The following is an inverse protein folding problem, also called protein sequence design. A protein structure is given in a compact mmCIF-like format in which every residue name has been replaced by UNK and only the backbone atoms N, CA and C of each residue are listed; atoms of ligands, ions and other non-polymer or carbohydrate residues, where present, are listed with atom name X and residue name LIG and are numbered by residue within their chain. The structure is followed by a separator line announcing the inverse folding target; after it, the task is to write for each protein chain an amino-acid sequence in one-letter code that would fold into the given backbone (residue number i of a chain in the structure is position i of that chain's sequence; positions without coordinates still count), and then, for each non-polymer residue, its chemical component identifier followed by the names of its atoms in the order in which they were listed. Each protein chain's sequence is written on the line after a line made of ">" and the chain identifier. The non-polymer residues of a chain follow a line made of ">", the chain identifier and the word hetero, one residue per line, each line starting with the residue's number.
data_IF_933922234857
#
_entry.id   IF_933922234857
#
_cell.length_a   1.000
_cell.length_b   1.000
_cell.length_c   1.000
_cell.angle_alpha   90.00
_cell.angle_beta   90.00
_cell.angle_gamma   90.00
#
_symmetry.space_group_name_H-M   'P 1'
#
loop_
_entity.id
_entity.type
_entity.pdbx_description
1 polymer ?
#
# COMPACT_ATOMS: atom_id res chain seq x y z
N UNK A 1 -10.68 -1.82 -20.66
CA UNK A 1 -9.42 -2.34 -20.00
C UNK A 1 -9.51 -1.52 -18.78
N UNK A 2 -9.72 -2.59 -17.90
CA UNK A 2 -9.73 -2.32 -16.25
C UNK A 2 -8.30 -1.34 -15.72
N UNK A 3 -8.62 -0.30 -14.58
CA UNK A 3 -7.37 -0.34 -13.95
C UNK A 3 -6.27 -1.00 -13.78
N UNK A 4 -6.95 -2.23 -13.35
CA UNK A 4 -5.67 -2.79 -12.91
C UNK A 4 -4.76 -3.93 -13.39
N UNK A 5 -5.48 -4.14 -15.60
CA UNK A 5 -5.05 -4.91 -16.51
C UNK A 5 -3.92 -3.78 -17.15
N UNK A 6 -4.28 -2.17 -16.44
CA UNK A 6 -3.42 -1.14 -16.86
C UNK A 6 -2.03 -1.41 -16.33
N UNK A 7 -2.21 -1.39 -14.79
CA UNK A 7 -1.00 -1.28 -13.66
C UNK A 7 -0.48 -2.42 -13.97
N UNK A 8 -1.00 -3.70 -13.93
CA UNK A 8 -0.41 -4.98 -13.40
C UNK A 8 -0.82 -6.34 -15.27
N UNK A 9 -0.47 -5.77 -16.15
CA UNK A 9 -0.76 -6.38 -16.99
C UNK A 9 -0.13 -7.94 -16.70
N UNK A 10 -0.50 -8.66 -17.30
CA UNK A 10 -0.67 -10.38 -17.50
C UNK A 10 -0.15 -11.07 -16.02
N UNK A 11 -0.75 -10.28 -14.85
CA UNK A 11 -0.70 -10.06 -13.55
C UNK A 11 -0.14 -11.74 -12.81
N UNK A 12 -0.38 -12.96 -13.49
CA UNK A 12 0.16 -14.48 -13.09
C UNK A 12 1.34 -14.83 -13.73
N UNK A 13 1.86 -14.27 -15.00
CA UNK A 13 2.67 -14.75 -15.71
C UNK A 13 4.03 -13.95 -15.21
N UNK A 14 3.56 -12.57 -14.30
CA UNK A 14 4.29 -11.76 -14.02
C UNK A 14 4.96 -11.85 -12.76
N UNK A 15 4.53 -12.96 -11.66
CA UNK A 15 4.60 -13.66 -10.37
C UNK A 15 5.87 -13.39 -10.15
N UNK A 16 6.31 -14.42 -10.95
CA UNK A 16 7.76 -14.74 -10.92
C UNK A 16 9.07 -13.80 -10.55
N UNK A 17 8.61 -12.39 -11.43
CA UNK A 17 9.85 -11.77 -11.65
C UNK A 17 9.40 -10.80 -10.40
N UNK A 18 10.90 -10.88 -9.62
CA UNK A 18 10.79 -10.32 -8.39
C UNK A 18 10.75 -8.95 -9.09
N UNK A 19 10.91 -7.85 -9.93
CA UNK A 19 11.39 -6.28 -10.55
C UNK A 19 9.46 -6.32 -10.83
N UNK A 20 9.12 -7.04 -10.89
CA UNK A 20 7.67 -6.72 -11.61
C UNK A 20 7.16 -6.13 -11.06
N UNK A 21 6.58 -5.78 -9.51
CA UNK A 21 6.45 -4.76 -8.74
C UNK A 21 6.97 -3.53 -8.83
N UNK A 22 7.79 -3.19 -8.81
CA UNK A 22 8.90 -2.17 -8.51
C UNK A 22 8.60 -0.97 -8.83
N UNK A 23 8.17 -0.94 -10.13
CA UNK A 23 8.13 0.74 -10.76
C UNK A 23 6.18 0.46 -10.87
N UNK A 24 5.64 -0.12 -10.37
CA UNK A 24 3.94 0.04 -10.62
C UNK A 24 3.12 0.23 -9.16
N UNK A 25 2.11 0.54 -9.53
CA UNK A 25 1.50 0.52 -7.73
C UNK A 25 0.06 1.12 -8.50
N UNK A 26 -1.08 0.62 -7.78
CA UNK A 26 -2.28 1.85 -7.62
C UNK A 26 -2.74 3.01 -6.58
N UNK A 27 -2.79 3.89 -6.23
CA UNK A 27 -2.70 5.02 -5.75
C UNK A 27 -4.58 5.12 -5.32
N UNK A 28 -4.38 5.36 -4.06
CA UNK A 28 -6.06 6.18 -3.69
C UNK A 28 -5.80 7.16 -2.46
N UNK A 29 -7.03 7.55 -2.04
CA UNK A 29 -7.00 8.78 -1.28
C UNK A 29 -7.17 8.32 0.01
N UNK A 30 -7.90 6.76 0.41
CA UNK A 30 -7.90 6.86 1.68
C UNK A 30 -7.43 5.39 2.34
N UNK A 31 -7.25 4.72 2.83
CA UNK A 31 -6.92 3.03 3.59
C UNK A 31 -8.33 2.71 3.50
N UNK A 32 -9.10 2.88 3.35
CA UNK A 32 -10.30 2.02 2.74
C UNK A 32 -10.38 1.64 1.39
N UNK A 33 -9.97 2.72 0.77
CA UNK A 33 -9.97 2.16 -0.85
C UNK A 33 -8.55 1.18 -1.17
N UNK A 34 -7.65 1.63 -0.57
CA UNK A 34 -6.38 0.73 -0.42
C UNK A 34 -6.84 -0.48 0.15
N UNK A 35 -7.12 -0.79 1.20
CA UNK A 35 -7.95 -2.31 1.67
C UNK A 35 -8.74 -3.04 1.11
N UNK A 36 -9.62 -2.02 -0.19
CA UNK A 36 -10.43 -2.90 -1.03
C UNK A 36 -9.53 -3.54 -2.33
N UNK A 37 -8.78 -2.55 -2.31
CA UNK A 37 -8.13 -2.97 -4.02
C UNK A 37 -6.79 -3.94 -3.41
N UNK A 38 -6.05 -3.77 -2.20
CA UNK A 38 -5.50 -4.90 -1.98
C UNK A 38 -6.32 -6.19 -1.47
N UNK A 39 -7.09 -6.40 -0.96
CA UNK A 39 -8.04 -7.46 -0.98
C UNK A 39 -8.28 -7.75 -2.52
N UNK A 40 -9.07 -7.79 -3.49
CA UNK A 40 -9.27 -7.96 -4.63
C UNK A 40 -8.47 -8.17 -4.97
N UNK A 41 -6.96 -7.56 -5.40
CA UNK A 41 -5.75 -8.35 -6.02
C UNK A 41 -5.04 -9.20 -5.18
N UNK A 42 -5.30 -9.65 -4.12
CA UNK A 42 -5.07 -10.99 -3.32
C UNK A 42 -5.68 -11.54 -3.52
N UNK A 43 -7.32 -11.77 -4.05
CA UNK A 43 -8.23 -12.29 -4.59
C UNK A 43 -7.85 -13.53 -5.78
N UNK A 44 -6.98 -12.31 -6.71
CA UNK A 44 -6.10 -13.05 -8.21
C UNK A 44 -4.97 -13.43 -7.68
N UNK A 45 -4.41 -13.67 -7.04
CA UNK A 45 -2.81 -14.51 -6.68
C UNK A 45 -3.53 -15.77 -6.49
N UNK A 46 -2.48 -16.65 -7.25
CA UNK A 46 -2.87 -18.38 -6.94
C UNK A 46 -1.89 -18.12 -5.55
N UNK A 47 -1.97 -19.53 -4.99
CA UNK A 47 -1.90 -20.23 -4.18
C UNK A 47 -2.22 -19.64 -2.73
N UNK A 48 -1.52 -20.92 -1.13
CA UNK A 48 -2.08 -21.13 -0.33
C UNK A 48 -2.17 -19.58 0.33
N UNK A 49 -2.99 -19.37 0.91
CA UNK A 49 -3.15 -18.01 1.67
C UNK A 49 -2.57 -18.14 2.95
N UNK A 50 -1.65 -17.80 3.92
CA UNK A 50 -1.57 -18.11 5.31
C UNK A 50 -2.15 -16.51 6.12
N UNK A 51 -2.68 -16.83 7.09
CA UNK A 51 -3.46 -15.98 8.01
C UNK A 51 -2.25 -16.03 9.26
N UNK A 52 -2.17 -14.49 9.49
CA UNK A 52 -1.36 -14.51 10.67
C UNK A 52 -2.45 -13.55 11.65
N UNK A 53 -2.90 -14.60 12.33
CA UNK A 53 -4.32 -14.05 13.56
C UNK A 53 -3.37 -13.40 14.97
N UNK A 54 -3.16 -12.25 15.61
CA UNK A 54 -3.53 -12.28 16.76
C UNK A 54 -4.42 -12.12 17.84
N UNK A 55 -4.71 -12.64 18.61
CA UNK A 55 -6.10 -12.37 20.02
C UNK A 55 -5.39 -11.26 20.43
N UNK A 56 -6.84 -10.14 20.63
CA UNK A 56 -7.07 -9.48 22.09
C UNK A 56 -8.04 -9.97 22.57
N UNK A 57 -7.87 -9.97 23.87
CA UNK A 57 -9.11 -10.09 24.81
C UNK A 57 -10.32 -8.99 24.73
N UNK A 58 -9.94 -8.01 24.20
CA UNK A 58 -11.10 -6.96 24.13
C UNK A 58 -11.39 -7.07 22.62
N UNK A 59 -12.54 -7.24 22.51
CA UNK A 59 -13.58 -7.33 20.87
C UNK A 59 -13.10 -5.77 20.32
N UNK A 60 -13.07 -4.84 21.65
CA UNK A 60 -12.80 -3.49 21.23
C UNK A 60 -11.54 -2.90 20.08
N UNK A 61 -10.27 -3.67 21.10
CA UNK A 61 -8.93 -3.74 20.49
C UNK A 61 -9.17 -4.29 19.23
N UNK A 62 -9.44 -5.29 18.35
CA UNK A 62 -9.63 -6.07 17.19
C UNK A 62 -10.53 -5.33 16.24
N UNK A 63 -11.00 -4.29 16.90
CA UNK A 63 -12.02 -3.18 15.45
C UNK A 63 -11.01 -2.16 15.48
N UNK A 64 -10.05 -1.72 16.23
CA UNK A 64 -9.04 -0.48 15.90
C UNK A 64 -8.18 -0.48 14.36
N UNK A 65 -9.24 0.36 13.48
CA UNK A 65 -7.66 0.40 12.44
C UNK A 65 -7.30 1.23 12.86
N UNK A 66 -5.96 1.80 12.73
CA UNK A 66 -4.87 2.88 12.73
C UNK A 66 -3.70 2.91 11.84
N UNK A 67 -3.13 4.18 11.39
CA UNK A 67 -2.18 4.10 10.81
C UNK A 67 -0.70 3.24 11.76
N UNK A 68 -0.07 2.37 11.29
CA UNK A 68 1.74 2.28 11.90
C UNK A 68 0.69 0.93 12.94
N UNK A 69 -0.30 -0.06 12.55
CA UNK A 69 -0.52 -1.11 12.99
C UNK A 69 -1.26 -2.11 12.06
N UNK A 70 -0.46 -2.39 11.30
CA UNK A 70 -1.68 -3.93 10.64
C UNK A 70 -2.76 -4.39 11.34
N UNK A 71 -3.71 -4.44 10.07
CA UNK A 71 -4.77 -4.95 10.18
C UNK A 71 -4.61 -6.12 11.38
N UNK A 72 -5.82 -6.57 12.14
CA UNK A 72 -6.41 -7.84 12.77
C UNK A 72 -5.24 -9.19 12.39
N UNK A 73 -6.37 -9.23 10.74
CA UNK A 73 -5.84 -10.09 10.10
C UNK A 73 -4.50 -10.14 8.67
N UNK A 74 -3.41 -10.30 9.14
CA UNK A 74 -2.33 -10.27 7.96
C UNK A 74 -2.58 -11.97 7.02
N UNK A 75 -3.01 -11.30 5.96
CA UNK A 75 -3.13 -12.53 5.01
C UNK A 75 -2.08 -11.91 4.09
N UNK A 76 -1.04 -13.33 3.96
CA UNK A 76 -0.26 -13.20 2.84
C UNK A 76 -0.44 -14.22 1.82
N UNK A 77 0.17 -14.37 0.81
CA UNK A 77 0.70 -15.59 -0.08
C UNK A 77 2.07 -15.22 -0.41
N UNK A 78 2.64 -16.46 -0.71
CA UNK A 78 3.98 -16.14 -1.54
C UNK A 78 3.88 -15.28 -2.86
N UNK A 79 4.87 -14.38 -3.38
CA UNK A 79 4.84 -13.65 -4.64
C UNK A 79 3.86 -12.21 -4.60
N UNK A 80 3.58 -12.47 -3.44
CA UNK A 80 2.59 -10.62 -3.39
C UNK A 80 3.61 -9.86 -2.62
N UNK A 81 3.65 -8.51 -3.09
CA UNK A 81 3.84 -7.14 -2.83
C UNK A 81 3.51 -6.89 -1.77
N UNK A 82 4.59 -6.52 -1.08
CA UNK A 82 4.34 -6.04 1.14
C UNK A 82 5.16 -4.77 1.04
N UNK A 83 4.70 -3.88 2.27
CA UNK A 83 5.23 -2.91 2.36
C UNK A 83 5.79 -2.78 3.94
N UNK A 84 6.91 -2.58 4.38
CA UNK A 84 7.18 -2.18 5.32
C UNK A 84 6.25 -1.12 6.37
N UNK A 85 5.53 -0.88 7.53
CA UNK A 85 5.02 -0.10 8.05
C UNK A 85 5.71 0.42 9.48
N UNK A 86 7.26 0.01 9.34
CA UNK A 86 8.05 0.54 10.83
C UNK A 86 9.53 0.07 10.15
N UNK A 87 10.53 1.41 10.90
CA UNK A 87 11.48 1.03 10.89
C UNK A 87 12.08 -0.03 11.60
N UNK A 88 12.72 -0.98 10.76
CA UNK A 88 13.52 -2.28 11.40
C UNK A 88 14.68 -2.05 11.22
N UNK A 89 15.59 -1.85 10.38
CA UNK A 89 17.22 -1.16 9.86
C UNK A 89 17.12 -0.64 9.04
N UNK A 90 17.23 0.69 8.87
CA UNK A 90 17.65 1.99 8.27
C UNK A 90 18.62 1.93 6.82
N UNK A 91 19.88 1.29 8.05
CA UNK A 91 21.65 1.03 7.36
C UNK A 91 21.24 0.22 6.13
N UNK A 92 20.65 -0.66 6.05
CA UNK A 92 20.16 -1.83 5.29
C UNK A 92 18.59 -2.21 4.56
N UNK A 93 18.12 -0.85 4.30
CA UNK A 93 17.48 -0.37 3.56
C UNK A 93 15.95 -1.07 3.91
N UNK A 94 15.49 -1.31 5.42
CA UNK A 94 14.51 -1.66 6.12
C UNK A 94 13.64 -0.65 6.71
N UNK A 95 13.22 0.09 6.40
CA UNK A 95 12.52 1.78 6.64
C UNK A 95 10.93 1.49 5.96
N UNK A 96 10.35 2.33 6.81
CA UNK A 96 9.36 2.38 6.28
C UNK A 96 8.85 3.20 5.22
N UNK A 97 7.86 2.25 5.10
CA UNK A 97 7.88 2.70 3.04
C UNK A 97 8.72 1.55 2.10
N UNK A 98 9.48 1.00 2.98
CA UNK A 98 9.77 -0.04 1.91
C UNK A 98 8.86 -1.58 1.27
N UNK A 99 9.12 -1.42 -0.08
CA UNK A 99 8.12 -2.35 -0.56
C UNK A 99 9.32 -3.56 -0.79
N UNK A 100 8.51 -4.83 -0.63
CA UNK A 100 8.88 -6.19 -0.54
C UNK A 100 8.50 -7.21 -1.63
N UNK A 101 8.81 -8.00 -2.05
CA UNK A 101 8.22 -9.08 -2.41
C UNK A 101 8.14 -10.34 -1.30
N UNK A 102 7.08 -11.03 -0.96
CA UNK A 102 7.10 -11.92 -0.24
C UNK A 102 8.16 -13.44 -0.92
N UNK A 103 8.84 -13.90 -0.39
CA UNK A 103 9.42 -15.13 -0.88
C UNK A 103 8.69 -16.25 -0.19
N UNK A 104 8.66 -16.27 1.06
CA UNK A 104 8.38 -17.77 2.15
C UNK A 104 7.83 -16.89 3.38
N UNK A 105 6.67 -18.04 3.42
CA UNK A 105 5.98 -17.55 4.25
C UNK A 105 6.22 -18.44 6.00
N UNK A 106 6.81 -18.18 6.86
CA UNK A 106 7.47 -19.06 7.92
C UNK A 106 6.24 -18.79 9.42
N UNK A 107 6.34 -19.38 10.38
CA UNK A 107 5.78 -19.03 11.21
C UNK A 107 6.27 -17.61 12.76
N UNK A 108 7.17 -17.54 12.65
CA UNK A 108 7.91 -16.05 13.01
C UNK A 108 8.60 -15.23 12.40
N UNK A 109 8.96 -15.95 11.19
CA UNK A 109 9.84 -14.92 10.20
C UNK A 109 9.24 -14.83 8.84
N UNK A 110 8.68 -14.17 8.17
CA UNK A 110 8.76 -13.84 6.77
C UNK A 110 9.91 -13.77 5.90
N UNK A 111 10.40 -14.42 4.91
CA UNK A 111 11.57 -14.08 3.77
C UNK A 111 10.76 -13.13 2.49
N UNK A 112 11.56 -12.01 2.45
CA UNK A 112 11.26 -11.39 1.10
C UNK A 112 12.39 -11.14 0.47
N UNK A 113 12.29 -10.06 -0.68
CA UNK A 113 13.10 -9.57 -1.32
C UNK A 113 12.65 -7.91 -1.34
N UNK A 114 13.64 -7.05 -1.35
CA UNK A 114 13.48 -6.03 -1.16
C UNK A 114 13.77 -5.30 -2.98
N UNK A 115 12.12 -4.87 -3.20
CA UNK A 115 11.80 -4.38 -4.41
C UNK A 115 12.31 -2.56 -4.89
N UNK A 116 12.76 -2.04 -3.81
CA UNK A 116 12.82 -0.54 -3.95
C UNK A 116 14.23 -0.20 -3.66
N UNK A 117 14.53 1.02 -4.09
CA UNK A 117 15.56 1.42 -3.62
C UNK A 117 17.12 0.86 -3.84
N UNK A 118 18.36 1.78 -2.86
CA UNK A 118 19.34 1.16 -3.48
C UNK A 118 19.55 -0.54 -3.30
N UNK A 119 19.18 -1.38 -2.61
CA UNK A 119 19.31 -2.47 -1.80
C UNK A 119 18.19 -3.51 -2.74
N UNK A 120 17.57 -3.08 -3.69
CA UNK A 120 16.22 -3.55 -4.26
C UNK A 120 17.32 -4.99 -4.94
N UNK A 121 16.88 -6.70 -4.64
CA UNK A 121 17.04 -7.99 -4.97
C UNK A 121 17.62 -8.18 -3.59
N UNK A 122 17.75 -7.64 -2.93
CA UNK A 122 18.60 -8.39 -1.56
C UNK A 122 17.38 -8.87 -0.69
N UNK A 123 17.58 -10.15 -0.38
CA UNK A 123 16.67 -11.09 0.01
C UNK A 123 16.88 -10.65 1.31
N UNK A 124 15.82 -10.64 2.61
CA UNK A 124 15.57 -10.26 3.95
C UNK A 124 14.77 -10.49 4.60
N UNK A 125 14.64 -11.47 6.01
CA UNK A 125 13.70 -11.83 7.14
C UNK A 125 13.46 -10.70 7.77
N UNK A 126 11.85 -10.20 7.93
CA UNK A 126 11.19 -9.52 8.38
C UNK A 126 10.31 -10.64 9.58
N UNK A 127 10.80 -10.04 11.40
CA UNK A 127 10.28 -10.71 12.28
C UNK A 127 8.57 -10.16 12.97
N UNK A 128 8.29 -10.71 13.80
CA UNK A 128 7.38 -10.14 14.17
C UNK A 128 7.74 -9.15 15.35
N UNK A 129 7.15 -8.17 15.44
CA UNK A 129 7.06 -6.57 16.86
C UNK A 129 6.22 -6.46 17.07
N UNK A 130 6.80 -5.79 18.27
CA UNK A 130 5.85 -4.96 19.08
C UNK A 130 5.50 -3.36 18.50
N UNK A 131 4.01 -3.87 17.69
CA UNK A 131 3.85 -2.47 17.13
C UNK A 131 3.14 -1.17 18.50
N UNK A 132 3.07 -0.51 18.34
CA UNK A 132 2.50 0.66 18.89
C UNK A 132 1.75 1.64 17.53
N UNK A 133 0.40 1.82 17.85
CA UNK A 133 0.03 2.83 16.76
C UNK A 133 0.45 4.38 16.82
N UNK A 134 0.35 4.86 15.74
CA UNK A 134 1.17 6.52 15.73
C UNK A 134 0.30 7.48 16.02
N UNK A 135 -1.13 7.17 16.18
CA UNK A 135 -2.08 8.47 16.66
C UNK A 135 -3.20 7.64 17.42
N UNK A 136 -2.99 8.19 18.64
CA UNK A 136 -3.83 7.86 19.64
C UNK A 136 -4.73 8.57 20.31
N UNK A 137 -6.21 9.18 19.53
CA UNK A 137 -7.14 9.79 20.11
C UNK A 137 -7.54 8.80 21.06
N UNK A 138 -7.27 7.67 21.44
CA UNK A 138 -7.82 6.58 22.45
C UNK A 138 -7.20 6.48 23.94
N UNK A 139 -7.93 6.67 25.14
CA UNK A 139 -7.99 7.17 26.20
C UNK A 139 -6.57 5.65 26.88
N UNK A 140 -6.05 5.23 25.83
CA UNK A 140 -5.15 3.86 26.46
C UNK A 140 -4.14 3.68 25.50
N UNK A 141 -2.85 3.31 26.47
CA UNK A 141 -2.06 2.96 25.11
C UNK A 141 -2.29 1.33 25.06
N UNK A 142 -1.97 0.53 23.91
CA UNK A 142 -2.27 -0.79 23.59
C UNK A 142 -1.02 -0.96 22.46
N UNK A 143 -0.65 -2.05 22.82
CA UNK A 143 1.02 -3.12 21.66
C UNK A 143 0.20 -4.10 21.16
N UNK A 144 0.65 -4.41 20.19
CA UNK A 144 0.23 -5.32 18.54
C UNK A 144 1.48 -6.29 18.74
N UNK A 145 2.11 -7.08 18.99
CA UNK A 145 3.01 -8.30 18.73
C UNK A 145 2.75 -8.63 17.23
N UNK A 146 2.73 -8.07 15.62
CA UNK A 146 3.15 -8.53 14.71
C UNK A 146 3.82 -8.70 14.07
N UNK A 147 4.08 -9.06 12.52
CA UNK A 147 5.22 -8.89 11.26
C UNK A 147 4.47 -7.60 10.82
N UNK A 148 6.02 -5.97 11.07
CA UNK A 148 5.31 -5.13 10.47
C UNK A 148 5.23 -4.89 9.08
N UNK A 149 4.03 -5.37 8.33
CA UNK A 149 3.84 -5.28 6.98
C UNK A 149 2.63 -5.46 6.45
N UNK A 150 2.32 -4.39 5.55
CA UNK A 150 0.97 -4.65 4.89
C UNK A 150 0.87 -4.59 3.24
N UNK A 151 0.24 -5.81 2.88
CA UNK A 151 0.36 -5.46 1.67
C UNK A 151 0.24 -4.25 0.33
N UNK A 152 0.65 -4.45 -0.77
CA UNK A 152 1.11 -3.30 -1.37
C UNK A 152 1.21 -3.20 -2.57
N UNK A 153 0.05 -3.99 -3.32
CA UNK A 153 -0.64 -3.48 -4.74
C UNK A 153 -1.21 -2.21 -5.09
N UNK A 154 -1.44 -1.43 -3.74
CA UNK A 154 -2.34 -0.11 -3.69
C UNK A 154 -1.66 0.35 -2.46
N UNK A 155 -1.05 2.03 -2.43
CA UNK A 155 -1.02 2.49 -1.46
C UNK A 155 -2.28 3.58 -1.30
N UNK A 156 -1.74 4.67 -0.25
CA UNK A 156 -2.33 6.02 -0.23
C UNK A 156 -1.78 6.84 -0.93
N UNK A 157 -2.15 8.10 -1.60
CA UNK A 157 -1.86 9.08 -2.28
C UNK A 157 -0.64 9.85 -1.38
N UNK A 158 -0.74 9.57 -0.43
CA UNK A 158 0.13 10.50 0.71
C UNK A 158 1.38 9.64 1.01
N UNK A 159 1.30 8.36 1.28
CA UNK A 159 2.26 7.22 1.13
C UNK A 159 3.32 7.28 -0.32
N UNK A 160 2.89 7.57 -1.31
CA UNK A 160 3.39 7.52 -2.49
C UNK A 160 4.40 8.53 -2.54
N UNK A 161 4.37 9.95 -1.73
CA UNK A 161 5.30 11.07 -1.76
C UNK A 161 6.81 10.14 -1.65
N UNK A 162 7.28 11.27 -2.46
CA UNK A 162 8.84 10.53 -2.51
C UNK A 162 9.11 9.20 -3.36
N UNK A 163 8.59 8.82 -3.98
CA UNK A 163 8.07 7.23 -4.60
C UNK A 163 8.18 8.01 -6.24
N UNK A 164 8.94 7.37 -6.99
CA UNK A 164 8.77 7.39 -8.63
C UNK A 164 8.70 5.88 -9.17
N UNK A 165 7.20 6.06 -9.98
CA UNK A 165 6.74 4.57 -10.84
C UNK A 165 6.15 5.00 -12.20
N UNK A 166 6.78 3.90 -12.89
CA UNK A 166 6.83 4.31 -14.42
C UNK A 166 5.35 3.86 -14.54
N UNK A 167 4.49 3.22 -13.78
CA UNK A 167 3.40 3.00 -14.22
C UNK A 167 2.18 3.16 -13.16
N UNK A 168 1.45 3.77 -12.74
CA UNK A 168 0.29 4.14 -11.76
C UNK A 168 -0.82 4.25 -12.20
N UNK A 169 -2.27 3.46 -11.81
CA UNK A 169 -3.00 3.25 -12.04
C UNK A 169 -3.86 4.31 -10.49
N UNK A 170 -4.49 6.00 -10.75
CA UNK A 170 -5.11 6.37 -9.74
C UNK A 170 -6.25 6.19 -9.05
N UNK A 171 -7.01 5.59 -8.41
CA UNK A 171 -8.22 4.98 -8.00
C UNK A 171 -8.99 5.77 -7.26
N UNK A 172 -9.92 6.68 -7.86
CA UNK A 172 -10.16 7.60 -7.26
C UNK A 172 -12.55 7.23 -6.92
N UNK A 173 -12.33 6.37 -5.73
CA UNK A 173 -14.03 6.25 -5.85
C UNK A 173 -14.70 7.19 -4.79
N UNK A 174 -13.72 8.51 -4.15
CA UNK A 174 -14.21 9.44 -4.01
C UNK A 174 -13.54 10.59 -4.55
N UNK A 175 -13.85 11.45 -4.62
CA UNK A 175 -12.55 12.80 -4.94
C UNK A 175 -11.71 13.38 -3.52
N UNK A 176 -10.66 13.59 -4.25
CA UNK A 176 -9.56 14.10 -2.96
C UNK A 176 -9.79 15.03 -2.01
N UNK A 177 -9.44 15.06 -1.05
CA UNK A 177 -9.90 15.76 0.66
C UNK A 177 -8.77 16.27 1.01
N UNK A 178 -7.57 16.27 0.65
CA UNK A 178 -6.44 17.27 1.15
C UNK A 178 -6.20 17.72 -0.57
N UNK A 179 -5.46 19.36 -0.09
CA UNK A 179 -4.78 19.89 -1.35
C UNK A 179 -3.65 19.10 -1.86
N UNK A 180 -3.10 19.39 -2.84
CA UNK A 180 -2.24 18.94 -3.23
C UNK A 180 -2.57 17.43 -4.32
N UNK A 181 -3.21 16.44 -3.28
CA UNK A 181 -3.13 15.08 -3.63
C UNK A 181 -3.24 14.56 -5.02
N UNK A 182 -3.92 15.52 -6.09
CA UNK A 182 -3.77 15.05 -7.30
C UNK A 182 -2.30 15.13 -8.20
N UNK A 183 -2.25 16.15 -7.54
CA UNK A 183 -0.92 16.96 -8.35
C UNK A 183 0.16 16.19 -7.84
N UNK A 184 0.09 15.69 -6.25
CA UNK A 184 1.07 14.22 -5.88
C UNK A 184 0.76 13.38 -6.86
N UNK A 185 -0.08 12.67 -7.03
CA UNK A 185 -0.04 11.63 -8.67
C UNK A 185 0.36 11.62 -9.86
N UNK A 186 0.44 12.88 -10.47
CA UNK A 186 0.71 12.89 -11.39
C UNK A 186 1.97 13.15 -11.54
N UNK A 187 2.74 13.62 -10.11
CA UNK A 187 4.34 13.96 -9.73
C UNK A 187 5.05 12.55 -9.86
N UNK A 188 3.95 11.40 -9.55
CA UNK A 188 4.44 10.30 -9.07
C UNK A 188 4.77 9.57 -10.39
N UNK A 189 4.45 9.68 -11.71
CA UNK A 189 4.62 8.91 -13.23
C UNK A 189 5.63 10.12 -13.57
N UNK A 190 6.25 9.03 -14.32
CA UNK A 190 7.78 9.08 -15.18
C UNK A 190 7.10 9.75 -16.49
N UNK A 191 6.02 9.32 -17.05
CA UNK A 191 5.34 9.67 -18.90
C UNK A 191 4.04 9.52 -18.28
N UNK A 192 2.95 10.61 -19.06
CA UNK A 192 2.04 10.59 -19.24
C UNK A 192 0.94 9.44 -20.00
N UNK A 193 1.62 8.46 -20.66
CA UNK A 193 1.71 6.82 -21.05
C UNK A 193 1.13 6.21 -19.66
N UNK A 194 2.33 6.44 -18.75
CA UNK A 194 2.40 5.54 -17.20
C UNK A 194 1.05 5.82 -16.43
N UNK A 195 0.55 6.90 -16.78
CA UNK A 195 -0.98 7.32 -15.72
C UNK A 195 -1.96 7.14 -16.27
N UNK A 196 -3.53 6.11 -15.54
CA UNK A 196 -4.14 5.91 -16.28
C UNK A 196 -4.91 6.30 -14.71
N UNK A 197 -6.47 7.45 -15.15
CA UNK A 197 -7.22 7.60 -13.43
C UNK A 197 -8.53 6.56 -13.74
N UNK A 198 -8.89 6.52 -12.72
CA UNK A 198 -10.26 5.60 -12.40
C UNK A 198 -11.08 6.30 -11.82
N UNK A 199 -12.15 7.19 -11.88
CA UNK A 199 -12.68 8.30 -11.40
C UNK A 199 -14.37 8.04 -11.26
N UNK A 200 -14.52 7.11 -10.12
CA UNK A 200 -16.26 7.11 -9.77
C UNK A 200 -16.91 8.15 -9.13
N UNK A 201 -18.03 8.26 -9.49
CA UNK A 201 -19.47 9.00 -8.94
C UNK A 201 -19.83 8.61 -7.88
N UNK A 202 -20.87 9.00 -6.87
CA UNK A 202 -21.38 8.32 -5.83
C UNK A 202 -22.45 7.29 -6.11
N UNK A 203 -22.45 6.79 -7.60
CA UNK A 203 -23.49 5.58 -7.91
C UNK A 203 -22.40 4.58 -8.23
N UNK A 204 -21.17 5.10 -8.10
CA UNK A 204 -19.97 4.04 -9.08
C UNK A 204 -19.77 3.69 -10.44
N UNK A 205 -20.39 4.86 -11.00
CA UNK A 205 -20.23 4.72 -12.37
C UNK A 205 -18.98 5.90 -12.85
N UNK A 206 -18.61 5.28 -13.63
CA UNK A 206 -17.28 5.87 -14.16
C UNK A 206 -17.64 7.11 -14.63
N UNK A 207 -16.68 8.33 -14.56
CA UNK A 207 -16.59 9.67 -14.32
C UNK A 207 -15.20 9.98 -15.49
N UNK A 208 -15.57 11.38 -15.29
CA UNK A 208 -14.16 12.13 -16.19
C UNK A 208 -13.93 13.34 -15.78
N UNK A 209 -14.29 13.63 -13.83
CA UNK A 209 -14.01 14.69 -13.87
C UNK A 209 -14.21 14.76 -12.17
N UNK A 210 -13.54 14.94 -11.70
CA UNK A 210 -13.27 14.94 -9.63
C UNK A 210 -13.02 16.26 -9.22
N UNK A 211 -13.67 16.44 -8.26
CA UNK A 211 -13.33 17.59 -7.68
C UNK A 211 -11.55 17.91 -7.04
N UNK A 212 -11.34 18.93 -7.09
CA UNK A 212 -10.05 19.37 -6.49
C UNK A 212 -10.06 19.96 -5.29
N UNK A 213 -8.90 19.94 -4.14
CA UNK A 213 -8.90 21.01 -3.58
C UNK A 213 -7.94 21.60 -3.47
N UNK A 214 -8.16 22.99 -3.65
CA UNK A 214 -6.98 24.22 -3.47
C UNK A 214 -7.02 24.97 -2.74
N UNK A 215 -6.46 24.98 -2.01
CA UNK A 215 -6.01 26.29 -1.02
C UNK A 215 -5.48 27.26 -2.02
N UNK A 216 -6.28 28.66 -1.20
CA UNK A 216 -7.06 29.65 -1.47
C UNK A 216 -5.30 30.65 -1.83
N UNK A 217 -4.51 30.32 -1.09
CA UNK A 217 -2.63 31.03 -0.31
C UNK A 217 -1.68 30.91 -1.74
N UNK A 218 -2.77 29.57 -2.63
CA UNK A 218 -1.72 29.06 -3.80
C UNK A 218 -1.79 30.34 -4.87
N UNK A 219 -3.27 30.72 -5.06
CA UNK A 219 -4.03 31.85 -6.07
C UNK A 219 -3.65 33.32 -5.52
N UNK A 220 -3.42 33.33 -4.89
CA UNK A 220 -2.19 34.70 -3.86
C UNK A 220 -1.37 35.66 -4.25
N UNK A 221 -0.04 34.56 -4.65
CA UNK A 221 0.77 33.96 -5.31
C UNK A 221 1.47 34.50 -6.76
N UNK A 222 0.12 34.66 -7.47
CA UNK A 222 0.29 33.98 -8.85
C UNK A 222 0.12 35.69 -9.98
#
# INVERSE_FOLDING_TARGET
>A
MSLIDFVYPDLNDNLGDPLFFQERGILAPTLDSVEHVNKYMMSLIPGEEKEYLKWFTAEFLNGIKSSGIPNRWLKLRVRCPVMLMRNIDQTNGLSNGTRLTVTHLGKSTIAATIITGKRAGTRVFIPKMNLIPSDLGLPFKFRRKQFPLTLCFAMTINKSQGQSLSRVGDYLPKPVFTHGQLYVVVNRVTSRKGLKLLILDKYNNVCKETTNVVYCEVFQKV
#
